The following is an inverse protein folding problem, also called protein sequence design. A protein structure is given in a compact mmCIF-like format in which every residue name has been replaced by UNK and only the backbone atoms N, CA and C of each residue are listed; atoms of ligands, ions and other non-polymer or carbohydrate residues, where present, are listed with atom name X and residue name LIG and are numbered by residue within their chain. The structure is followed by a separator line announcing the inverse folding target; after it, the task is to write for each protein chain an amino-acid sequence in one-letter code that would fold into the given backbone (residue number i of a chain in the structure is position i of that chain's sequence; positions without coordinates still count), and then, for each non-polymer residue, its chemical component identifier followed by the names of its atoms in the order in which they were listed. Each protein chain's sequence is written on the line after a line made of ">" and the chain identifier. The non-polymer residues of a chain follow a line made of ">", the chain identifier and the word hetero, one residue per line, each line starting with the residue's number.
data_IF_027791317692
#
_entry.id   IF_027791317692
#
_cell.length_a   1.000
_cell.length_b   1.000
_cell.length_c   1.000
_cell.angle_alpha   90.00
_cell.angle_beta   90.00
_cell.angle_gamma   90.00
#
_symmetry.space_group_name_H-M   'P 1'
#
loop_
_entity.id
_entity.type
_entity.pdbx_description
1 polymer ?
#
# COMPACT_ATOMS: atom_id res chain seq x y z
N UNK A 1 4.31 9.14 19.41
CA UNK A 1 3.33 9.08 18.35
C UNK A 1 2.95 8.76 17.32
N UNK A 2 3.93 8.30 16.48
CA UNK A 2 4.24 7.53 15.23
C UNK A 2 3.55 6.08 15.09
N UNK A 3 3.14 6.27 13.88
CA UNK A 3 1.88 5.17 13.05
C UNK A 3 3.00 5.00 12.29
N UNK A 4 3.82 3.67 12.21
CA UNK A 4 4.03 3.23 11.09
C UNK A 4 3.37 2.18 10.18
N UNK A 5 2.73 1.84 9.41
CA UNK A 5 1.75 1.18 8.46
C UNK A 5 2.60 0.06 8.16
N UNK A 6 2.67 -1.39 8.37
CA UNK A 6 2.86 -2.40 7.43
C UNK A 6 2.49 -3.71 8.40
N UNK A 7 1.55 -4.07 6.64
CA UNK A 7 1.05 -5.49 6.91
C UNK A 7 0.85 -5.84 5.17
N UNK A 8 2.16 -6.82 4.65
CA UNK A 8 1.68 -7.17 4.03
C UNK A 8 3.18 -8.54 3.72
N UNK A 9 4.27 -8.56 4.69
CA UNK A 9 5.07 -9.38 4.97
C UNK A 9 5.13 -9.65 6.33
N UNK A 10 4.94 -10.62 6.83
CA UNK A 10 5.69 -11.65 7.43
C UNK A 10 5.84 -11.28 8.79
N UNK A 11 5.97 -9.87 8.91
CA UNK A 11 6.71 -9.39 10.39
C UNK A 11 5.60 -8.80 11.28
N UNK A 12 5.78 -9.52 12.77
CA UNK A 12 5.28 -9.02 14.10
C UNK A 12 4.68 -7.43 14.17
N UNK A 13 3.41 -7.00 13.64
CA UNK A 13 2.57 -6.58 14.41
C UNK A 13 1.69 -6.45 15.03
N UNK A 14 2.29 -5.11 16.23
CA UNK A 14 1.14 -5.15 17.86
C UNK A 14 0.01 -4.57 16.99
N UNK A 15 -0.98 -4.94 17.11
CA UNK A 15 -2.23 -4.91 17.28
C UNK A 15 -2.72 -3.43 17.79
N UNK A 16 -1.95 -1.59 16.82
CA UNK A 16 -2.84 -0.65 17.91
C UNK A 16 -4.38 -0.45 17.58
N UNK A 17 -4.75 -0.60 18.72
CA UNK A 17 -6.69 -0.82 18.75
C UNK A 17 -6.19 1.02 17.76
N UNK A 18 -7.35 0.54 16.78
CA UNK A 18 -8.45 1.03 15.69
C UNK A 18 -7.60 1.62 14.57
N UNK A 19 -6.51 0.88 14.36
CA UNK A 19 -5.73 1.25 13.08
C UNK A 19 -5.92 -0.17 12.46
N UNK A 20 -6.23 -0.01 11.22
CA UNK A 20 -6.58 -0.97 9.94
C UNK A 20 -5.90 -0.44 8.54
N UNK A 21 -4.77 -1.83 8.64
CA UNK A 21 -4.11 -1.21 7.14
C UNK A 21 -4.75 -2.00 6.09
N UNK A 22 -4.22 -1.85 4.84
CA UNK A 22 -5.58 -1.77 3.79
C UNK A 22 -4.43 -3.09 3.27
N UNK A 23 -3.42 -2.71 3.40
CA UNK A 23 -2.60 -3.63 2.60
C UNK A 23 -1.53 -2.69 1.39
N UNK A 24 -0.96 -3.43 0.60
CA UNK A 24 -0.33 -2.74 -0.48
C UNK A 24 -1.62 -2.31 -1.36
N UNK A 25 -2.61 -2.97 -1.28
CA UNK A 25 -3.98 -2.48 -2.07
C UNK A 25 -4.88 -2.95 -1.14
N UNK A 26 -6.05 -2.15 -1.42
CA UNK A 26 -7.24 -2.45 -0.82
C UNK A 26 -8.29 -1.69 -1.04
N UNK A 27 -9.69 -2.43 -1.01
CA UNK A 27 -10.58 -1.57 -0.75
C UNK A 27 -11.60 -2.41 0.37
N UNK A 28 -12.16 -1.04 1.16
CA UNK A 28 -13.09 -1.32 2.64
C UNK A 28 -14.30 -0.67 2.31
N UNK A 29 -15.31 -0.46 3.35
CA UNK A 29 -16.60 -0.01 3.32
C UNK A 29 -16.65 0.75 5.11
N UNK A 30 -17.05 1.59 4.90
CA UNK A 30 -17.60 2.77 6.21
C UNK A 30 -18.82 2.68 5.91
N UNK A 31 -19.50 1.96 6.99
CA UNK A 31 -20.95 2.62 6.50
C UNK A 31 -21.18 2.76 4.80
N UNK A 32 -21.57 3.52 4.13
CA UNK A 32 -22.03 3.67 2.59
C UNK A 32 -20.82 4.16 1.98
N UNK A 33 -19.91 4.66 2.92
CA UNK A 33 -18.79 4.71 2.02
C UNK A 33 -17.78 3.78 1.69
N UNK A 34 -17.25 3.92 0.48
CA UNK A 34 -16.07 3.04 0.16
C UNK A 34 -14.86 3.66 -0.49
N UNK A 35 -13.74 2.81 0.44
CA UNK A 35 -12.35 3.79 0.68
C UNK A 35 -11.67 2.72 -0.09
N UNK A 36 -10.54 3.33 -0.85
CA UNK A 36 -9.47 2.35 -1.95
C UNK A 36 -8.37 2.95 -0.97
N UNK A 37 -7.21 2.32 -1.56
CA UNK A 37 -5.91 2.47 -1.41
C UNK A 37 -4.78 1.77 -1.78
N UNK A 38 -3.98 2.41 -2.40
CA UNK A 38 -2.68 1.83 -2.57
C UNK A 38 -1.36 2.24 -1.57
N UNK A 39 -0.80 1.32 -1.16
CA UNK A 39 0.39 1.69 -0.42
C UNK A 39 1.58 1.96 -1.33
N UNK A 40 2.59 2.33 -0.85
CA UNK A 40 4.31 2.12 -1.59
C UNK A 40 4.66 3.87 -2.04
N UNK A 41 5.98 3.07 -2.72
CA UNK A 41 6.60 4.20 -3.53
C UNK A 41 6.67 4.02 -4.69
N UNK A 42 6.56 4.48 -5.60
CA UNK A 42 6.53 3.72 -7.24
C UNK A 42 7.93 4.25 -7.45
N UNK A 43 9.03 2.98 -8.24
CA UNK A 43 10.21 2.65 -8.53
C UNK A 43 9.97 1.99 -9.53
N UNK A 44 10.12 2.13 -10.85
CA UNK A 44 10.27 1.45 -12.40
C UNK A 44 11.20 0.34 -12.34
N UNK A 45 12.09 -0.08 -11.96
CA UNK A 45 12.96 -1.24 -11.73
C UNK A 45 12.18 -2.20 -11.35
N UNK A 46 11.02 -2.13 -9.64
CA UNK A 46 10.68 -3.10 -9.46
C UNK A 46 8.71 -3.16 -9.87
N UNK A 47 8.74 -2.35 -10.42
CA UNK A 47 7.36 -2.27 -10.37
C UNK A 47 6.27 -4.07 -11.04
N UNK A 48 7.05 -4.20 -12.31
CA UNK A 48 6.62 -5.47 -12.81
C UNK A 48 7.24 -6.52 -11.75
N UNK A 49 8.09 -6.35 -10.78
CA UNK A 49 8.58 -7.99 -10.07
C UNK A 49 7.54 -8.53 -9.49
N UNK A 50 7.40 -9.48 -8.80
CA UNK A 50 6.54 -9.99 -7.77
C UNK A 50 7.31 -9.93 -6.10
N UNK A 51 6.05 -9.90 -5.12
CA UNK A 51 6.30 -9.51 -3.77
C UNK A 51 7.46 -10.58 -3.38
N UNK A 52 8.64 -10.79 -3.40
CA UNK A 52 9.91 -11.77 -3.46
C UNK A 52 10.60 -11.35 -2.24
N UNK A 53 10.12 -10.15 -1.65
CA UNK A 53 10.79 -9.97 -0.49
C UNK A 53 10.22 -10.70 0.88
N UNK A 54 11.33 -11.11 1.53
CA UNK A 54 10.87 -11.80 2.85
C UNK A 54 11.96 -11.51 4.17
N UNK A 55 11.65 -11.28 5.30
CA UNK A 55 12.00 -11.72 6.25
C UNK A 55 12.98 -13.21 6.53
N UNK A 56 14.15 -12.44 6.97
CA UNK A 56 14.93 -11.53 7.61
C UNK A 56 15.48 -10.49 6.06
N UNK A 57 14.96 -9.36 6.36
CA UNK A 57 15.14 -8.07 5.32
C UNK A 57 16.70 -7.99 5.14
N UNK A 58 17.17 -7.66 4.13
CA UNK A 58 18.53 -7.14 3.82
C UNK A 58 18.51 -5.52 3.65
N UNK A 59 19.69 -4.69 3.46
CA UNK A 59 19.54 -3.30 2.68
C UNK A 59 18.36 -3.08 1.59
N UNK A 60 18.67 -3.66 0.73
CA UNK A 60 17.62 -3.80 -0.58
C UNK A 60 16.63 -4.10 -0.25
N UNK A 61 16.21 -5.22 0.16
CA UNK A 61 14.77 -5.67 0.73
C UNK A 61 14.08 -4.84 1.40
N UNK A 62 14.61 -4.55 2.38
CA UNK A 62 13.95 -3.24 3.04
C UNK A 62 13.28 -1.81 2.63
N UNK A 63 14.20 -1.51 1.57
CA UNK A 63 13.43 -0.87 0.14
C UNK A 63 12.74 -1.15 -0.43
N UNK A 64 12.82 -2.18 -1.27
CA UNK A 64 11.88 -2.80 -2.00
C UNK A 64 10.53 -3.36 -1.79
N UNK A 65 10.95 -4.09 -0.56
CA UNK A 65 9.37 -4.44 0.01
C UNK A 65 8.08 -3.63 -0.05
N UNK A 66 7.92 -2.22 -0.33
CA UNK A 66 7.05 -0.72 0.22
C UNK A 66 7.50 -0.07 -1.21
N UNK A 67 7.79 -0.28 -2.46
CA UNK A 67 7.64 -0.55 -3.57
C UNK A 67 6.53 -0.93 -4.26
N UNK A 68 5.85 0.43 -5.50
CA UNK A 68 3.87 -0.15 -5.87
C UNK A 68 4.59 -1.57 -6.55
N UNK A 69 3.75 -2.45 -7.05
CA UNK A 69 3.77 -3.38 -8.18
C UNK A 69 2.65 -3.25 -8.85
N UNK A 70 2.96 -3.72 -10.17
CA UNK A 70 1.81 -3.75 -11.13
C UNK A 70 1.00 -5.07 -10.96
N UNK A 71 0.82 -6.07 -9.95
CA UNK A 71 0.01 -6.91 -9.72
C UNK A 71 -1.05 -5.93 -8.78
N UNK A 72 -1.03 -5.43 -7.75
CA UNK A 72 -1.43 -4.34 -6.87
C UNK A 72 -2.52 -3.56 -7.47
N UNK A 73 -1.59 -3.08 -8.57
CA UNK A 73 -2.34 -1.82 -9.28
C UNK A 73 -3.29 -2.37 -10.45
N UNK A 74 -2.92 -3.71 -10.76
CA UNK A 74 -3.86 -4.49 -11.57
C UNK A 74 -4.85 -4.76 -11.06
N UNK A 75 -5.16 -5.09 -9.98
CA UNK A 75 -6.00 -5.27 -8.98
C UNK A 75 -7.19 -4.37 -8.84
N UNK A 76 -6.72 -3.10 -8.69
CA UNK A 76 -7.33 -1.85 -8.58
C UNK A 76 -7.48 -1.59 -9.84
N UNK A 77 -7.32 -1.61 -11.20
CA UNK A 77 -7.85 -1.60 -12.20
C UNK A 77 -8.82 -2.54 -12.64
N UNK A 78 -9.14 -3.41 -11.44
CA UNK A 78 -10.85 -4.00 -11.77
C UNK A 78 -11.79 -3.69 -11.23
N UNK A 79 -11.58 -3.04 -10.34
CA UNK A 79 -12.57 -2.36 -9.48
C UNK A 79 -13.53 -1.32 -10.28
N UNK A 80 -15.30 -2.14 -10.57
CA UNK A 80 -15.87 -1.31 -11.22
C UNK A 80 -16.57 -0.36 -10.61
N UNK A 81 -17.08 -0.83 -9.18
CA UNK A 81 -18.10 0.06 -8.63
C UNK A 81 -17.01 1.57 -8.22
N UNK A 82 -17.96 2.25 -8.18
CA UNK A 82 -17.45 4.06 -7.78
C UNK A 82 -17.14 3.77 -6.22
N UNK A 83 -15.77 4.25 -6.41
CA UNK A 83 -15.12 4.80 -4.81
C UNK A 83 -15.51 6.04 -4.67
N UNK A 84 -15.72 6.42 -3.02
CA UNK A 84 -16.15 7.51 -2.60
C UNK A 84 -14.39 8.41 -2.51
N UNK A 85 -13.58 7.59 -1.62
CA UNK A 85 -12.09 7.94 -1.32
C UNK A 85 -11.30 6.76 -1.94
N UNK A 86 -10.14 7.62 -2.84
CA UNK A 86 -8.81 7.14 -2.86
C UNK A 86 -7.93 7.55 -2.01
N UNK A 87 -6.71 6.71 -1.30
CA UNK A 87 -5.60 7.15 -0.97
C UNK A 87 -4.43 6.45 -1.56
N UNK A 88 -3.56 7.53 -1.62
CA UNK A 88 -2.07 6.96 -2.55
C UNK A 88 -1.01 7.49 -1.91
N UNK A 89 0.20 6.67 -0.88
CA UNK A 89 1.36 7.56 -0.67
C UNK A 89 1.79 8.49 -1.90
N UNK A 90 2.27 8.31 -2.65
CA UNK A 90 3.44 8.68 -3.58
C UNK A 90 2.10 9.68 -4.68
N UNK A 91 1.72 11.23 -4.77
CA UNK A 91 0.92 11.53 -5.98
C UNK A 91 1.06 11.41 -7.24
N UNK A 92 -0.17 11.10 -7.36
CA UNK A 92 0.22 10.97 -9.39
C UNK A 92 0.23 11.71 -10.21
N UNK A 93 1.36 11.26 -11.01
CA UNK A 93 2.43 12.26 -11.80
C UNK A 93 0.89 12.95 -12.62
N UNK A 94 1.72 14.02 -12.54
CA UNK A 94 1.13 15.76 -13.13
C UNK A 94 0.24 16.10 -12.52
N UNK A 95 -0.30 16.08 -11.13
CA UNK A 95 -1.00 16.26 -10.25
C UNK A 95 -1.15 17.88 -9.68
N UNK A 96 0.46 18.42 -10.43
CA UNK A 96 0.70 19.85 -10.48
C UNK A 96 -0.02 20.76 -11.39
N UNK A 97 -0.08 20.10 -12.20
CA UNK A 97 -1.18 21.08 -13.56
C UNK A 97 -2.51 21.18 -13.17
N UNK A 98 -2.84 20.58 -11.83
CA UNK A 98 -4.45 20.95 -11.73
C UNK A 98 -4.83 21.85 -10.13
N UNK A 99 -3.54 22.23 -9.88
CA UNK A 99 -3.52 23.02 -8.78
C UNK A 99 -2.16 24.10 -9.10
N UNK A 100 -1.83 25.19 -7.96
CA UNK A 100 -1.28 26.40 -7.83
C UNK A 100 0.38 25.55 -7.83
N UNK A 101 1.08 25.06 -8.59
CA UNK A 101 2.38 24.74 -9.08
C UNK A 101 3.20 25.59 -8.77
N UNK A 102 3.28 27.27 -9.27
CA UNK A 102 3.62 28.52 -9.12
C UNK A 102 3.98 28.28 -7.25
N UNK A 103 3.21 27.82 -6.72
CA UNK A 103 3.45 28.28 -4.94
C UNK A 103 4.30 26.96 -4.28
N UNK A 104 4.03 25.68 -5.22
CA UNK A 104 4.79 25.01 -5.01
C UNK A 104 6.42 24.90 -4.99
N UNK A 105 6.67 25.17 -6.23
CA UNK A 105 7.97 25.78 -6.78
C UNK A 105 8.35 26.88 -5.55
N UNK A 106 8.00 27.54 -5.22
CA UNK A 106 8.28 28.86 -4.45
C UNK A 106 8.70 28.37 -3.16
N UNK A 107 8.01 27.06 -3.20
CA UNK A 107 8.24 26.79 -1.40
C UNK A 107 9.12 25.36 -1.18
N UNK A 108 9.29 24.85 -2.30
CA UNK A 108 10.14 23.43 -2.90
C UNK A 108 10.58 24.28 -3.99
N UNK A 109 11.89 24.86 -4.69
CA UNK A 109 12.50 24.84 -5.74
C UNK A 109 13.48 23.85 -6.92
N UNK A 110 13.51 22.81 -5.67
CA UNK A 110 13.99 21.43 -6.52
C UNK A 110 13.74 20.82 -7.09
N UNK A 111 11.86 20.84 -6.98
CA UNK A 111 10.61 20.24 -7.96
C UNK A 111 10.26 20.90 -9.16
N UNK A 112 11.04 21.97 -9.44
CA UNK A 112 10.87 22.70 -10.97
C UNK A 112 11.23 22.17 -11.51
N UNK A 113 12.26 21.35 -11.62
CA UNK A 113 12.81 20.36 -13.05
C UNK A 113 11.54 19.49 -13.24
N UNK A 114 11.44 18.68 -12.78
CA UNK A 114 10.25 17.63 -12.20
C UNK A 114 9.13 17.61 -12.57
N UNK A 115 8.76 19.17 -11.88
CA UNK A 115 7.31 19.75 -12.69
C UNK A 115 6.97 20.01 -13.75
N UNK A 116 8.59 20.67 -14.90
CA UNK A 116 8.08 20.75 -15.80
C UNK A 116 8.51 19.89 -16.99
N UNK A 117 9.15 18.91 -16.44
CA UNK A 117 9.86 17.52 -17.13
C UNK A 117 8.41 16.69 -16.84
N UNK A 118 7.30 17.00 -16.15
CA UNK A 118 6.15 16.06 -16.22
C UNK A 118 6.55 14.52 -15.56
N UNK A 119 7.74 14.89 -14.15
CA UNK A 119 8.02 13.64 -13.77
C UNK A 119 8.02 13.56 -12.37
N UNK A 120 7.37 14.58 -11.83
CA UNK A 120 7.22 14.94 -10.25
C UNK A 120 5.92 13.80 -10.33
N UNK A 121 5.80 12.41 -9.39
CA UNK A 121 5.30 11.56 -8.83
C UNK A 121 4.79 10.50 -9.44
N UNK A 122 4.18 9.16 -9.20
CA UNK A 122 3.75 8.30 -9.68
C UNK A 122 2.96 7.49 -10.75
N UNK A 123 3.48 7.07 -11.90
CA UNK A 123 2.55 7.07 -12.86
C UNK A 123 1.34 6.09 -12.68
N UNK A 124 1.70 4.95 -12.11
CA UNK A 124 0.58 3.89 -11.73
C UNK A 124 -0.73 4.78 -11.00
N UNK A 125 -0.17 5.34 -10.34
CA UNK A 125 -0.98 6.37 -9.39
C UNK A 125 -2.37 7.48 -10.22
N UNK A 126 -1.49 7.88 -11.36
CA UNK A 126 -2.08 8.41 -12.33
C UNK A 126 -2.96 7.92 -12.78
N UNK A 127 -2.45 6.57 -13.31
CA UNK A 127 -3.25 5.61 -13.91
C UNK A 127 -4.69 5.37 -13.44
N UNK A 128 -4.68 4.92 -12.25
CA UNK A 128 -5.48 4.60 -11.16
C UNK A 128 -6.71 5.86 -10.89
N UNK A 129 -5.88 7.16 -11.09
CA UNK A 129 -6.70 8.38 -10.68
C UNK A 129 -7.49 8.50 -11.85
N UNK A 130 -7.21 8.01 -13.14
CA UNK A 130 -7.52 8.59 -14.49
C UNK A 130 -8.75 7.08 -14.66
N UNK A 131 -8.42 6.14 -14.20
CA UNK A 131 -9.51 5.34 -14.15
C UNK A 131 -10.91 4.78 -13.55
N UNK A 132 -10.04 5.22 -11.92
CA UNK A 132 -11.64 5.10 -10.81
C UNK A 132 -12.01 6.52 -10.57
N UNK A 133 -11.30 7.80 -10.84
CA UNK A 133 -12.08 9.00 -10.52
C UNK A 133 -12.81 9.27 -9.35
N UNK A 134 -12.30 8.93 -8.37
CA UNK A 134 -13.03 9.16 -7.26
C UNK A 134 -13.30 10.35 -6.82
N UNK A 135 -14.42 10.95 -6.09
CA UNK A 135 -14.79 12.63 -5.49
C UNK A 135 -13.71 12.36 -4.65
N UNK A 136 -12.83 11.81 -4.02
CA UNK A 136 -11.73 12.62 -2.85
C UNK A 136 -10.29 11.62 -3.47
N UNK A 137 -9.66 12.21 -3.71
CA UNK A 137 -8.06 11.67 -3.47
C UNK A 137 -7.16 11.99 -2.74
N UNK A 138 -6.49 11.58 -1.64
CA UNK A 138 -5.38 11.86 -0.47
C UNK A 138 -3.91 11.17 -0.55
N UNK A 139 -3.08 11.97 -0.68
CA UNK A 139 -1.57 11.78 -1.14
C UNK A 139 -0.94 12.45 0.06
N UNK A 140 0.74 12.00 -0.03
CA UNK A 140 1.94 12.32 1.48
C UNK A 140 2.58 12.91 0.26
N UNK A 141 3.95 11.67 1.06
CA UNK A 141 5.53 11.63 0.59
C UNK A 141 6.06 13.21 0.56
N UNK A 142 5.79 13.95 -0.69
CA UNK A 142 6.49 15.17 -0.54
C UNK A 142 6.60 16.10 0.48
N UNK A 143 5.75 16.02 1.80
CA UNK A 143 5.86 16.75 2.41
C UNK A 143 5.95 18.37 2.45
N UNK A 144 4.66 18.28 1.80
CA UNK A 144 3.70 19.88 1.69
C UNK A 144 2.53 19.59 1.22
N UNK A 145 2.00 20.64 1.75
CA UNK A 145 0.15 20.54 1.13
C UNK A 145 -0.44 21.12 -0.10
N UNK A 146 -0.90 20.48 -0.82
CA UNK A 146 -1.05 20.72 -2.03
C UNK A 146 -2.48 20.26 -2.23
N UNK A 147 -3.44 21.25 -2.19
CA UNK A 147 -4.92 21.17 -3.15
C UNK A 147 -4.60 21.35 -4.50
N UNK A 148 -5.66 20.17 -5.31
CA UNK A 148 -5.57 20.31 -6.53
C UNK A 148 -7.14 19.66 -6.74
N UNK A 149 -7.92 20.18 -8.03
CA UNK A 149 -9.15 20.11 -8.35
C UNK A 149 -8.74 19.00 -10.16
N UNK A 150 -8.89 17.97 -10.25
CA UNK A 150 -9.05 17.42 -11.50
C UNK A 150 -10.77 17.35 -12.25
N UNK A 151 -10.96 17.71 -13.39
CA UNK A 151 -12.09 18.25 -13.74
C UNK A 151 -11.78 16.76 -15.23
N UNK A 152 -12.68 15.53 -14.65
CA UNK A 152 -12.81 14.41 -15.37
C UNK A 152 -12.86 14.47 -16.84
N UNK A 153 -12.63 15.21 -18.01
CA UNK A 153 -13.62 15.63 -19.19
C UNK A 153 -14.52 16.23 -19.04
N UNK A 154 -14.87 16.84 -20.44
CA UNK A 154 -15.71 18.01 -20.30
C UNK A 154 -17.18 17.14 -19.89
N UNK A 155 -17.82 18.04 -18.92
CA UNK A 155 -18.98 17.85 -18.24
C UNK A 155 -18.54 16.22 -16.84
N UNK A 156 -17.83 15.54 -16.85
CA UNK A 156 -17.53 14.46 -16.56
C UNK A 156 -17.47 14.62 -14.92
N UNK A 157 -17.09 13.83 -13.96
CA UNK A 157 -17.30 13.54 -12.49
C UNK A 157 -15.62 14.85 -11.90
N UNK A 158 -15.67 15.52 -10.78
CA UNK A 158 -14.58 16.10 -10.38
C UNK A 158 -13.82 14.91 -9.32
N UNK A 159 -12.57 15.03 -9.21
CA UNK A 159 -11.93 14.63 -7.89
C UNK A 159 -11.25 16.25 -7.38
N UNK A 160 -11.25 16.01 -5.95
CA UNK A 160 -10.76 17.29 -5.26
C UNK A 160 -9.26 16.07 -4.63
N UNK A 161 -8.09 16.85 -5.07
CA UNK A 161 -7.06 16.12 -4.21
C UNK A 161 -6.36 17.29 -3.20
N UNK A 162 -6.08 16.14 -2.61
CA UNK A 162 -5.32 17.00 -1.37
C UNK A 162 -4.21 15.95 -0.82
N UNK A 163 -2.97 16.47 -0.76
CA UNK A 163 -1.93 16.05 -0.23
C UNK A 163 -1.18 16.43 1.12
N UNK A 164 -0.96 16.04 2.28
CA UNK A 164 -0.40 16.47 3.17
C UNK A 164 0.94 16.65 3.73
N UNK A 165 1.45 17.25 4.35
CA UNK A 165 2.65 17.20 5.19
C UNK A 165 3.37 16.35 6.43
N UNK A 166 4.47 16.39 6.56
CA UNK A 166 4.96 15.38 7.27
C UNK A 166 4.36 15.31 8.94
N UNK A 167 4.06 14.54 9.85
CA UNK A 167 3.83 15.16 11.28
C UNK A 167 4.64 15.84 12.19
N UNK A 168 5.08 17.03 11.65
CA UNK A 168 6.17 17.96 12.15
C UNK A 168 5.24 18.97 12.96
N UNK A 169 6.15 19.91 14.12
CA UNK A 169 5.78 21.63 14.23
C UNK A 169 5.06 22.01 13.23
N UNK A 170 4.10 22.76 13.24
CA UNK A 170 3.85 23.94 12.58
C UNK A 170 4.14 23.64 10.65
N UNK A 171 3.22 22.29 10.35
CA UNK A 171 3.06 22.03 9.22
C UNK A 171 1.56 21.79 9.03
N UNK A 172 1.36 21.68 7.82
CA UNK A 172 -0.03 21.89 7.68
C UNK A 172 -0.17 19.80 7.34
N UNK A 173 -0.25 19.29 8.01
CA UNK A 173 -0.09 17.41 7.81
C UNK A 173 -1.79 16.82 8.16
N UNK A 174 -2.14 17.69 8.62
CA UNK A 174 -3.79 17.60 9.63
C UNK A 174 -5.04 18.03 8.54
N UNK A 175 -5.52 17.26 7.89
CA UNK A 175 -7.28 18.03 7.74
C UNK A 175 -8.64 17.54 8.43
N UNK A 176 -9.36 17.73 8.28
CA UNK A 176 -10.63 17.51 8.75
C UNK A 176 -11.53 18.02 7.66
N UNK A 177 -12.24 16.95 6.87
CA UNK A 177 -13.22 17.18 5.92
C UNK A 177 -14.48 16.29 5.98
N UNK A 178 -15.69 16.83 5.73
CA UNK A 178 -17.20 16.32 6.49
C UNK A 178 -17.46 15.53 4.98
N UNK A 179 -17.85 14.03 4.97
CA UNK A 179 -18.37 13.62 3.59
C UNK A 179 -19.43 12.67 4.28
N UNK A 180 -21.10 13.39 3.46
CA UNK A 180 -22.07 12.88 3.59
C UNK A 180 -22.27 11.35 3.46
N UNK A 181 -22.57 10.69 4.93
CA UNK A 181 -23.11 9.20 5.28
C UNK A 181 -24.20 8.46 5.53
N UNK A 182 -24.95 7.38 4.95
CA UNK A 182 -26.24 6.72 5.07
C UNK A 182 -25.91 6.89 6.73
N UNK A 183 -26.93 6.13 7.63
CA UNK A 183 -27.60 6.00 8.59
C UNK A 183 -26.30 4.40 9.23
N UNK A 184 -25.52 4.18 8.97
CA UNK A 184 -24.56 2.83 9.68
C UNK A 184 -24.43 1.41 9.07
N UNK A 185 -24.43 0.15 9.93
CA UNK A 185 -23.47 1.03 11.05
C UNK A 185 -22.00 1.91 10.37
N UNK A 186 -21.05 2.41 11.20
CA UNK A 186 -20.27 3.37 10.83
C UNK A 186 -18.77 2.16 11.84
N UNK A 187 -18.56 1.28 10.67
CA UNK A 187 -17.76 0.82 11.36
C UNK A 187 -17.50 -0.08 9.83
N UNK A 188 -15.59 -0.34 9.53
CA UNK A 188 -14.87 -1.49 8.76
C UNK A 188 -15.90 -2.59 8.79
N UNK A 189 -15.78 -2.37 6.98
CA UNK A 189 -16.50 -3.45 6.86
C UNK A 189 -15.82 -4.26 5.03
N UNK A 190 -15.67 -5.02 4.97
CA UNK A 190 -15.19 -6.30 3.71
C UNK A 190 -16.17 -5.15 2.50
N UNK A 191 -15.30 -5.24 1.72
CA UNK A 191 -15.89 -4.63 0.13
C UNK A 191 -16.14 -5.83 -0.89
N UNK A 192 -17.28 -6.58 -1.26
CA UNK A 192 -17.22 -7.65 -1.75
C UNK A 192 -16.73 -7.42 -3.32
N UNK A 193 -16.40 -6.50 -3.77
CA UNK A 193 -15.56 -6.59 -5.10
C UNK A 193 -14.28 -6.52 -5.01
N UNK A 194 -13.76 -6.22 -4.15
CA UNK A 194 -12.47 -6.28 -3.48
C UNK A 194 -11.98 -7.41 -3.40
N UNK A 195 -12.63 -8.24 -2.32
CA UNK A 195 -12.76 -9.86 -2.30
C UNK A 195 -13.03 -10.83 -3.46
N UNK A 196 -13.63 -10.48 -4.13
CA UNK A 196 -14.04 -11.27 -5.65
C UNK A 196 -12.53 -11.24 -6.30
N UNK A 197 -12.28 -9.52 -6.46
CA UNK A 197 -11.20 -9.83 -7.00
C UNK A 197 -9.81 -10.29 -6.23
N UNK A 198 -9.44 -9.85 -5.11
CA UNK A 198 -8.54 -10.83 -4.46
C UNK A 198 -8.85 -12.17 -4.64
N UNK A 199 -9.52 -12.98 -4.59
CA UNK A 199 -10.11 -14.22 -4.76
C UNK A 199 -9.25 -14.81 -6.08
N UNK A 200 -9.76 -13.87 -7.36
CA UNK A 200 -9.33 -14.26 -8.34
C UNK A 200 -7.87 -13.92 -8.86
N UNK A 201 -7.33 -13.11 -8.19
CA UNK A 201 -6.06 -12.78 -8.66
C UNK A 201 -4.83 -13.86 -7.48
N UNK A 202 -5.44 -14.52 -6.42
CA UNK A 202 -4.59 -15.08 -5.76
C UNK A 202 -3.80 -16.42 -6.19
N UNK A 203 -4.18 -16.79 -7.59
CA UNK A 203 -3.43 -17.68 -8.37
C UNK A 203 -2.44 -17.01 -8.92
N UNK A 204 -2.21 -15.94 -9.82
CA UNK A 204 -1.70 -15.33 -10.12
C UNK A 204 -0.63 -14.34 -9.66
N UNK A 205 -0.21 -14.37 -7.94
CA UNK A 205 0.66 -13.39 -7.16
C UNK A 205 1.78 -14.38 -7.12
N UNK A 206 2.40 -13.52 -7.49
CA UNK A 206 4.17 -13.55 -8.18
C UNK A 206 5.03 -13.35 -6.91
N UNK A 207 5.51 -14.57 -6.73
CA UNK A 207 6.60 -14.58 -5.70
C UNK A 207 8.04 -14.24 -5.64
N UNK A 208 7.98 -14.27 -6.94
CA UNK A 208 9.73 -14.06 -7.63
C UNK A 208 10.40 -12.34 -8.11
N UNK A 209 11.02 -12.78 -8.21
CA UNK A 209 11.94 -11.42 -9.18
C UNK A 209 11.88 -11.68 -10.61
N UNK A 210 10.91 -12.32 -11.22
CA UNK A 210 10.95 -12.45 -12.40
C UNK A 210 9.48 -11.68 -12.85
N UNK A 211 9.96 -10.61 -13.99
CA UNK A 211 8.73 -9.46 -14.45
C UNK A 211 7.38 -10.54 -14.65
N UNK A 212 6.07 -9.79 -14.10
CA UNK A 212 4.99 -10.44 -14.44
C UNK A 212 4.53 -9.61 -14.81
N UNK A 213 4.02 -9.67 -16.12
CA UNK A 213 2.45 -8.94 -16.92
C UNK A 213 1.76 -9.63 -17.54
N UNK A 214 0.42 -9.54 -16.72
CA UNK A 214 -0.70 -9.72 -16.73
C UNK A 214 -1.99 -8.75 -18.15
N UNK A 215 -2.05 -9.41 -18.97
CA UNK A 215 -3.84 -8.58 -20.02
C UNK A 215 -4.70 -8.49 -19.60
N UNK A 216 -4.49 -7.21 -19.07
CA UNK A 216 -5.99 -6.82 -18.52
C UNK A 216 -7.51 -7.22 -18.98
N UNK A 217 -7.31 -7.81 -20.33
CA UNK A 217 -8.57 -7.89 -20.86
C UNK A 217 -9.35 -9.54 -20.80
N UNK A 218 -8.89 -10.27 -19.70
CA UNK A 218 -9.51 -11.50 -19.23
C UNK A 218 -10.18 -12.01 -18.13
N UNK A 219 -9.68 -10.97 -16.78
CA UNK A 219 -10.28 -11.17 -15.42
C UNK A 219 -11.87 -11.09 -15.31
N UNK A 220 -12.58 -12.28 -15.71
CA UNK A 220 -13.92 -12.01 -14.82
C UNK A 220 -13.97 -12.60 -13.71
N UNK A 221 -14.85 -11.52 -12.48
CA UNK A 221 -14.82 -12.14 -11.89
C UNK A 221 -16.25 -11.93 -11.08
N UNK A 222 -17.03 -12.18 -11.59
CA UNK A 222 -18.57 -12.59 -11.57
C UNK A 222 -18.63 -13.76 -10.47
N UNK A 223 -18.27 -14.79 -10.88
CA UNK A 223 -18.31 -16.08 -10.55
C UNK A 223 -18.05 -15.50 -9.11
N UNK A 224 -16.70 -15.06 -8.86
CA UNK A 224 -15.94 -14.58 -7.26
C UNK A 224 -16.40 -13.66 -6.45
N UNK A 225 -17.45 -12.84 -7.17
CA UNK A 225 -18.48 -12.22 -6.56
C UNK A 225 -19.70 -12.74 -6.09
N UNK A 226 -20.00 -13.54 -6.78
CA UNK A 226 -21.16 -14.22 -6.38
C UNK A 226 -21.13 -14.83 -5.24
N UNK A 227 -20.07 -15.53 -5.41
CA UNK A 227 -19.33 -16.62 -4.07
C UNK A 227 -19.45 -15.74 -2.90
N UNK A 228 -18.42 -14.82 -3.09
CA UNK A 228 -18.37 -13.86 -2.18
C UNK A 228 -19.53 -13.09 -0.98
N UNK A 229 -20.57 -12.85 -2.23
CA UNK A 229 -21.79 -12.44 -1.32
C UNK A 229 -22.50 -13.30 -1.10
N UNK A 230 -22.52 -14.65 -1.07
CA UNK A 230 -23.02 -15.96 -0.24
C UNK A 230 -22.22 -16.04 1.18
N UNK A 231 -21.08 -15.91 0.94
CA UNK A 231 -20.19 -16.28 2.00
C UNK A 231 -20.04 -14.85 3.21
N UNK A 232 -20.29 -13.82 2.72
CA UNK A 232 -20.23 -12.32 3.55
C UNK A 232 -21.74 -12.19 3.76
N UNK A 233 -23.34 -12.88 3.19
CA UNK A 233 -24.37 -13.22 3.91
C UNK A 233 -24.33 -13.90 4.74
N UNK A 234 -23.67 -15.28 4.92
CA UNK A 234 -23.57 -16.13 5.45
C UNK A 234 -23.15 -15.69 7.16
N UNK A 235 -21.21 -15.05 6.99
CA UNK A 235 -20.64 -14.88 7.92
C UNK A 235 -20.96 -13.60 8.95
N UNK A 236 -21.56 -12.19 7.65
CA UNK A 236 -21.41 -11.29 7.80
C UNK A 236 -19.89 -10.30 7.44
N UNK A 237 -20.34 -9.19 7.03
CA UNK A 237 -18.89 -8.52 6.90
C UNK A 237 -17.95 -7.50 7.31
N UNK A 238 -18.29 -7.43 8.82
CA UNK A 238 -17.06 -7.11 9.32
C UNK A 238 -15.73 -7.97 9.44
N UNK A 239 -14.73 -7.22 9.36
CA UNK A 239 -13.04 -7.49 9.46
C UNK A 239 -13.01 -8.80 10.25
N UNK A 240 -12.36 -9.81 10.23
CA UNK A 240 -11.69 -10.66 11.52
C UNK A 240 -10.83 -9.93 12.56
N UNK A 241 -11.25 -9.88 13.95
CA UNK A 241 -10.78 -9.45 14.73
C UNK A 241 -8.80 -9.74 14.50
N UNK A 242 -8.20 -8.89 15.10
CA UNK A 242 -6.74 -8.87 14.63
C UNK A 242 -6.36 -9.42 16.13
N UNK A 243 -5.48 -10.33 16.11
CA UNK A 243 -4.80 -10.90 16.98
C UNK A 243 -3.53 -10.71 17.25
N UNK A 244 -2.77 -9.91 18.82
CA UNK A 244 -1.40 -9.58 18.68
C UNK A 244 -0.45 -10.27 17.92
N UNK A 245 0.64 -9.78 17.33
CA UNK A 245 2.02 -10.78 16.64
C UNK A 245 3.24 -9.66 16.96
N UNK A 246 2.74 -8.98 17.37
CA UNK A 246 4.37 -8.50 18.31
C UNK A 246 4.00 -7.29 19.78
N UNK A 247 4.91 -7.30 19.98
CA UNK A 247 5.12 -6.37 21.34
C UNK A 247 4.52 -5.04 20.90
N UNK A 248 3.90 -3.91 22.06
CA UNK A 248 4.15 -2.69 21.89
C UNK A 248 5.23 -2.62 22.00
N UNK A 249 6.16 -1.12 21.41
CA UNK A 249 7.57 -0.48 21.74
C UNK A 249 7.45 0.16 23.34
N UNK A 250 8.18 0.01 23.78
CA UNK A 250 8.04 0.41 25.09
C UNK A 250 9.96 0.72 25.45
N UNK A 251 9.83 2.31 25.57
CA UNK A 251 11.15 3.32 25.75
C UNK A 251 11.86 2.74 26.98
N UNK A 252 11.30 2.36 27.92
CA UNK A 252 11.56 1.77 29.38
C UNK A 252 12.45 0.50 28.73
N UNK A 253 12.04 -0.44 27.77
CA UNK A 253 12.67 -1.56 27.80
C UNK A 253 13.97 -1.51 26.84
N UNK A 254 15.49 -2.02 27.22
CA UNK A 254 16.05 -2.41 25.98
C UNK A 254 15.22 -3.22 25.02
N UNK A 255 15.29 -3.48 24.23
CA UNK A 255 14.24 -4.39 23.23
C UNK A 255 15.60 -5.50 23.26
N UNK A 256 15.76 -6.75 23.72
CA UNK A 256 16.55 -8.02 23.36
C UNK A 256 16.05 -8.60 21.95
N UNK A 257 17.13 -8.27 21.21
CA UNK A 257 16.89 -8.65 20.19
C UNK A 257 16.07 -10.06 20.08
N UNK A 258 15.02 -10.29 19.75
CA UNK A 258 14.40 -12.05 19.82
C UNK A 258 15.01 -12.39 18.54
N UNK A 259 15.57 -14.04 18.85
CA UNK A 259 16.08 -14.35 17.57
C UNK A 259 14.95 -14.73 16.43
N UNK A 260 14.49 -14.00 15.72
CA UNK A 260 13.50 -14.35 14.77
C UNK A 260 14.04 -15.79 13.95
N UNK A 261 13.58 -17.14 14.67
CA UNK A 261 14.03 -18.09 13.92
C UNK A 261 12.96 -18.80 13.57
N UNK A 262 11.89 -18.45 13.72
CA UNK A 262 10.71 -19.35 13.08
C UNK A 262 9.89 -18.61 12.38
N UNK A 263 9.76 -19.08 10.79
CA UNK A 263 9.09 -18.30 9.85
C UNK A 263 7.14 -18.86 10.86
N UNK A 264 6.76 -17.48 11.31
CA UNK A 264 5.72 -17.68 11.86
C UNK A 264 4.61 -17.08 10.87
N UNK A 265 3.61 -17.83 10.06
CA UNK A 265 2.77 -17.41 9.34
C UNK A 265 1.41 -16.37 10.11
N UNK A 266 1.93 -15.45 9.28
CA UNK A 266 0.35 -14.21 10.26
C UNK A 266 -0.88 -14.65 10.24
N UNK A 267 -1.36 -14.83 11.76
CA UNK A 267 -2.93 -15.42 12.12
C UNK A 267 -3.59 -14.70 11.19
N UNK A 268 -3.53 -13.33 10.97
CA UNK A 268 -4.61 -12.45 10.49
C UNK A 268 -4.57 -12.70 9.02
N UNK A 269 -3.24 -13.10 8.21
CA UNK A 269 -3.60 -13.38 6.93
C UNK A 269 -3.90 -14.80 6.48
N UNK A 270 -3.84 -15.88 7.67
CA UNK A 270 -4.11 -17.12 7.43
C UNK A 270 -5.70 -16.93 7.78
N UNK A 271 -6.23 -16.39 8.63
CA UNK A 271 -7.95 -16.22 9.14
C UNK A 271 -8.55 -15.71 7.71
N UNK A 272 -7.95 -14.58 7.16
CA UNK A 272 -8.30 -13.87 5.56
C UNK A 272 -7.79 -15.14 4.52
N UNK A 273 -7.39 -15.54 4.47
CA UNK A 273 -7.45 -16.44 3.51
C UNK A 273 -8.23 -18.02 3.41
N UNK A 274 -8.33 -18.14 5.02
CA UNK A 274 -9.54 -19.17 5.47
C UNK A 274 -10.21 -18.92 5.29
N UNK A 275 -11.25 -17.55 5.49
CA UNK A 275 -12.49 -16.94 5.43
C UNK A 275 -12.66 -16.64 3.72
N UNK A 276 -11.53 -16.56 2.78
CA UNK A 276 -11.67 -16.91 1.31
C UNK A 276 -11.29 -18.34 1.01
N UNK A 277 -10.92 -19.36 1.36
CA UNK A 277 -10.72 -20.82 1.02
C UNK A 277 -9.83 -20.63 -0.02
N UNK A 278 -8.61 -19.58 0.49
CA UNK A 278 -7.44 -19.44 -0.46
C UNK A 278 -5.91 -20.12 0.18
N UNK A 279 -5.33 -20.73 -0.73
CA UNK A 279 -3.84 -21.17 0.13
C UNK A 279 -3.08 -19.93 0.15
N UNK A 280 -2.10 -20.10 1.58
CA UNK A 280 -1.26 -19.72 1.91
C UNK A 280 0.05 -19.27 1.35
N UNK A 281 -0.16 -19.16 -0.12
CA UNK A 281 1.27 -19.23 -1.12
C UNK A 281 2.55 -18.65 -0.56
N UNK A 282 3.12 -18.14 0.40
CA UNK A 282 3.73 -17.83 1.00
C UNK A 282 5.00 -19.16 1.23
N UNK A 283 3.67 -20.26 2.03
CA UNK A 283 4.79 -21.39 2.31
C UNK A 283 5.56 -22.46 0.77
N UNK A 284 4.76 -21.95 -0.86
CA UNK A 284 5.15 -22.99 -1.52
C UNK A 284 6.61 -22.15 -2.41
N UNK A 285 6.79 -21.42 -1.47
CA UNK A 285 8.29 -20.17 -2.25
C UNK A 285 9.54 -21.05 -1.80
N UNK A 286 9.61 -21.93 -0.66
CA UNK A 286 11.00 -22.35 -0.23
C UNK A 286 11.44 -23.78 -0.81
N UNK A 287 10.72 -23.58 -1.80
CA UNK A 287 11.19 -25.34 -2.48
C UNK A 287 12.19 -24.90 -3.80
N UNK A 288 12.84 -23.80 -3.55
CA UNK A 288 14.14 -23.54 -4.72
C UNK A 288 15.44 -22.98 -3.92
N UNK A 289 16.31 -23.53 -3.23
CA UNK A 289 17.57 -23.33 -2.68
C UNK A 289 18.16 -22.95 -1.46
N UNK A 290 19.46 -23.95 -1.40
CA UNK A 290 20.29 -24.06 -0.88
C UNK A 290 19.75 -24.63 0.77
N UNK A 291 20.34 -26.11 0.77
CA UNK A 291 20.98 -26.28 2.13
C UNK A 291 21.99 -25.88 3.09
N UNK A 292 21.04 -24.97 3.88
CA UNK A 292 22.32 -23.82 4.97
C UNK A 292 23.06 -25.03 5.73
N UNK A 293 24.47 -25.67 5.07
CA UNK A 293 25.49 -26.26 6.16
C UNK A 293 25.21 -24.86 7.43
N UNK A 294 25.55 -24.84 8.74
CA UNK A 294 25.94 -24.23 9.92
C UNK A 294 27.59 -24.00 9.77
N UNK A 295 27.54 -22.64 9.30
CA UNK A 295 28.30 -22.28 10.87
C UNK A 295 28.83 -20.36 9.71
N UNK A 296 28.87 -19.89 10.83
CA UNK A 296 29.75 -18.77 11.26
C UNK A 296 29.00 -17.06 11.09
N UNK A 297 29.65 -16.90 12.69
CA UNK A 297 28.89 -15.41 13.41
C UNK A 297 29.54 -14.16 12.66
N UNK A 298 28.98 -13.46 12.21
CA UNK A 298 29.69 -12.01 12.38
C UNK A 298 28.68 -11.30 12.59
N UNK A 299 28.43 -10.68 14.05
CA UNK A 299 27.78 -9.64 14.89
C UNK A 299 27.84 -8.39 14.04
N UNK A 300 26.65 -7.88 13.13
CA UNK A 300 26.42 -6.35 12.48
C UNK A 300 25.79 -5.88 13.81
N UNK A 301 27.37 -4.31 13.72
CA UNK A 301 26.48 -2.99 14.50
C UNK A 301 25.35 -2.59 14.09
N UNK A 302 25.25 -2.12 15.58
CA UNK A 302 23.32 -1.55 15.74
C UNK A 302 23.44 -0.30 15.21
N UNK A 303 22.75 0.54 14.13
CA UNK A 303 22.28 1.67 14.19
C UNK A 303 21.55 2.16 14.98
N UNK A 304 22.28 3.12 15.67
CA UNK A 304 21.31 3.58 17.03
C UNK A 304 20.88 5.48 16.35
N UNK A 305 19.89 5.36 15.82
CA UNK A 305 19.24 6.44 15.48
C UNK A 305 17.59 6.27 15.60
N UNK A 306 17.52 7.68 16.15
CA UNK A 306 15.83 7.80 16.50
C UNK A 306 15.17 8.03 15.84
N UNK A 307 15.26 7.86 14.06
CA UNK A 307 14.74 8.41 13.25
C UNK A 307 14.48 7.44 11.69
N UNK A 308 14.11 6.86 11.63
CA UNK A 308 14.05 5.83 10.48
C UNK A 308 13.93 7.08 9.18
N UNK A 309 15.09 7.69 9.02
CA UNK A 309 14.87 8.90 7.92
C UNK A 309 14.66 7.95 6.46
N UNK A 310 13.92 7.57 5.89
CA UNK A 310 12.99 6.92 4.69
C UNK A 310 14.06 8.05 3.99
N UNK A 311 15.33 7.03 3.34
CA UNK A 311 15.94 7.80 2.22
C UNK A 311 15.37 8.93 1.68
N UNK A 312 16.35 9.98 1.50
CA UNK A 312 15.29 10.60 0.34
C UNK A 312 16.13 10.11 -0.43
N UNK A 313 15.74 10.13 -2.40
CA UNK A 313 15.72 9.22 -3.38
C UNK A 313 16.80 10.16 -3.74
N UNK A 314 18.33 9.88 -2.91
CA UNK A 314 19.50 10.77 -3.57
C UNK A 314 19.85 9.14 -4.52
N UNK A 315 19.96 9.44 -5.79
CA UNK A 315 20.19 8.36 -7.18
C UNK A 315 21.12 7.37 -6.81
N UNK A 316 20.63 6.07 -6.59
CA UNK A 316 21.45 4.71 -6.86
C UNK A 316 22.45 5.25 -7.40
N UNK A 317 23.73 5.24 -7.27
CA UNK A 317 24.72 5.26 -8.79
C UNK A 317 24.45 3.94 -9.87
N UNK A 318 24.19 4.35 -11.17
CA UNK A 318 23.74 3.36 -12.30
C UNK A 318 24.93 2.30 -11.98
N UNK A 319 24.47 1.35 -11.51
CA UNK A 319 25.19 -0.01 -11.74
C UNK A 319 25.39 -0.37 -13.54
N UNK A 320 26.68 0.53 -13.94
CA UNK A 320 27.17 0.44 -15.55
C UNK A 320 27.72 -1.02 -14.80
N UNK A 321 27.01 -2.06 -15.61
CA UNK A 321 27.71 -3.56 -15.77
C UNK A 321 27.54 -3.39 -17.34
N UNK A 322 28.78 -3.16 -18.13
CA UNK A 322 29.57 -3.91 -19.55
C UNK A 322 28.30 -4.49 -20.18
#
# INVERSE_FOLDING_TARGET
>A
NEIILEVLLGTSCCPIPNIYFLGFAGVVKFGNIRIGGLSGIYKQQHYHLGHYERPPYNENTIRSVYHVRHYDVLKLMHVKEPLDIFMSHDWPLGITEYGNWQKLIREKRFFEEEVNKRTLGSEPAARLLNKLKPPYWFSAHLHCKFPAVIQHGEGGPTTKFLALDKCLPRRGFLQVIDIPSGPGPHEIQYDEEWLAITRKFNNVFSLTRMPFTMLDEQVDTQDDLQWVRNKLNARGAKPIDFVQTAASYDPSCQASNPSITVHCRNPQTESFLQLLNLPYLLDSSNSYGVSRNESSSQTGQALDSDDIELPDDEDDPADDDD
#
